data_IF_399445647118
#
_entry.id   IF_399445647118
#
_cell.length_a   1.000
_cell.length_b   1.000
_cell.length_c   1.000
_cell.angle_alpha   90.00
_cell.angle_beta   90.00
_cell.angle_gamma   90.00
#
_symmetry.space_group_name_H-M   'P 1'
#
loop_
_entity.id
_entity.type
_entity.pdbx_description
1 polymer ?
#
# COMPACT_ATOMS: atom_id res chain seq x y z
N UNK A 1 -4.71 21.57 -19.21
CA UNK A 1 -5.20 21.83 -18.16
C UNK A 1 -4.87 20.67 -17.22
N UNK A 2 -3.65 20.14 -16.36
CA UNK A 2 -4.03 18.72 -15.49
C UNK A 2 -4.16 18.81 -14.33
N UNK A 3 -5.45 18.11 -14.23
CA UNK A 3 -6.64 18.14 -13.45
C UNK A 3 -5.94 17.48 -11.98
N UNK A 4 -6.18 18.06 -10.92
CA UNK A 4 -6.03 16.99 -9.50
C UNK A 4 -6.39 15.45 -9.87
N UNK A 5 -7.85 14.94 -10.47
CA UNK A 5 -8.23 14.29 -10.51
C UNK A 5 -6.96 13.68 -11.62
N UNK A 6 -7.16 14.18 -12.66
CA UNK A 6 -6.25 12.87 -13.47
C UNK A 6 -4.43 12.83 -13.01
N UNK A 7 -4.28 13.59 -12.32
CA UNK A 7 -2.97 12.65 -11.28
C UNK A 7 -2.91 11.96 -10.43
N UNK A 8 -4.55 12.08 -9.60
CA UNK A 8 -4.53 10.89 -8.37
C UNK A 8 -5.01 9.93 -9.22
N UNK A 9 -5.87 9.80 -10.45
CA UNK A 9 -5.51 8.58 -11.41
C UNK A 9 -4.14 8.37 -11.75
N UNK A 10 -3.62 8.66 -11.95
CA UNK A 10 -1.94 8.19 -13.05
C UNK A 10 -1.53 8.01 -11.13
N UNK A 11 -1.13 8.21 -10.38
CA UNK A 11 -0.76 7.33 -8.89
C UNK A 11 -1.14 6.44 -8.87
N UNK A 12 -2.34 6.28 -8.74
CA UNK A 12 -3.40 5.10 -8.07
C UNK A 12 -2.78 4.12 -9.22
N UNK A 13 -2.85 4.34 -10.56
CA UNK A 13 -2.46 2.98 -11.31
C UNK A 13 -0.69 2.61 -11.10
N UNK A 14 0.04 3.96 -11.28
CA UNK A 14 1.48 3.47 -11.19
C UNK A 14 1.89 2.75 -9.54
N UNK A 15 1.32 3.54 -8.50
CA UNK A 15 1.69 2.99 -7.35
C UNK A 15 0.81 1.21 -7.04
N UNK A 16 -0.30 1.09 -8.15
CA UNK A 16 -0.27 -0.27 -8.17
C UNK A 16 0.22 -1.32 -8.95
N UNK A 17 0.95 -0.76 -10.06
CA UNK A 17 2.20 -1.35 -10.51
C UNK A 17 3.04 -1.73 -10.06
N UNK A 18 3.64 -0.90 -8.97
CA UNK A 18 4.78 -0.70 -8.29
C UNK A 18 4.48 -1.88 -7.04
N UNK A 19 3.42 -1.94 -6.52
CA UNK A 19 3.12 -3.14 -5.31
C UNK A 19 3.16 -4.41 -6.45
N UNK A 20 2.27 -4.54 -7.11
CA UNK A 20 2.71 -6.12 -8.30
C UNK A 20 3.51 -6.42 -8.68
N UNK A 21 4.99 -5.44 -8.55
CA UNK A 21 6.09 -5.70 -9.16
C UNK A 21 7.48 -6.56 -7.63
N UNK A 22 6.67 -5.20 -6.68
CA UNK A 22 7.71 -5.84 -5.75
C UNK A 22 7.54 -6.76 -4.72
N UNK A 23 5.87 -7.04 -5.06
CA UNK A 23 4.89 -8.47 -4.43
C UNK A 23 5.91 -9.59 -5.13
N UNK A 24 6.15 -9.48 -7.05
CA UNK A 24 6.68 -10.72 -7.64
C UNK A 24 7.77 -10.90 -7.52
N UNK A 25 8.64 -9.73 -6.76
CA UNK A 25 10.13 -9.85 -6.61
C UNK A 25 10.06 -10.63 -5.57
N UNK A 26 9.47 -10.60 -4.10
CA UNK A 26 9.67 -11.07 -3.12
C UNK A 26 9.22 -12.34 -2.93
N UNK A 27 8.29 -12.72 -3.85
CA UNK A 27 7.62 -14.01 -3.98
C UNK A 27 8.85 -14.73 -4.92
N UNK A 28 9.62 -13.99 -5.58
CA UNK A 28 11.10 -14.73 -6.42
C UNK A 28 12.36 -15.33 -5.02
N UNK A 29 11.97 -14.16 -4.12
CA UNK A 29 12.79 -15.15 -2.64
C UNK A 29 13.67 -13.60 -2.44
N UNK A 30 13.20 -12.60 -3.35
CA UNK A 30 14.08 -10.93 -2.87
C UNK A 30 13.75 -10.75 -1.45
N UNK A 31 14.63 -10.50 -0.62
CA UNK A 31 14.65 -10.47 0.44
C UNK A 31 13.55 -8.84 0.63
N UNK A 32 12.21 -8.67 1.29
CA UNK A 32 11.94 -7.69 1.89
C UNK A 32 12.75 -5.73 1.74
N UNK A 33 13.32 -6.21 2.65
CA UNK A 33 14.74 -4.93 2.97
C UNK A 33 15.83 -4.60 1.68
N UNK A 34 15.77 -5.40 0.97
CA UNK A 34 16.43 -5.22 -0.33
C UNK A 34 15.94 -4.58 -0.91
N UNK A 35 14.20 -5.38 -1.17
CA UNK A 35 13.78 -4.71 -2.63
C UNK A 35 13.09 -2.87 -1.94
N UNK A 36 13.12 -2.66 -0.79
CA UNK A 36 12.92 -1.44 -0.65
C UNK A 36 13.86 -0.38 -0.64
N UNK A 37 15.03 -1.08 -0.31
CA UNK A 37 16.44 -0.20 -0.61
C UNK A 37 16.29 0.31 -1.81
N UNK A 38 16.44 -0.73 -2.82
CA UNK A 38 16.41 -0.66 -4.49
C UNK A 38 14.95 0.18 -4.62
N UNK A 39 14.05 0.46 -4.03
CA UNK A 39 12.98 1.27 -4.91
C UNK A 39 13.50 2.70 -4.23
N UNK A 40 13.86 2.66 -2.81
CA UNK A 40 14.41 3.88 -2.32
C UNK A 40 15.68 4.83 -3.04
N UNK A 41 16.60 4.20 -3.79
CA UNK A 41 17.28 4.32 -4.35
C UNK A 41 16.62 4.92 -5.63
N UNK A 42 15.83 4.17 -6.32
CA UNK A 42 15.60 4.81 -7.50
C UNK A 42 14.45 5.99 -7.29
N UNK A 43 13.62 6.21 -6.59
CA UNK A 43 12.94 7.14 -5.70
C UNK A 43 13.94 8.67 -6.06
N UNK A 44 14.80 8.16 -5.19
CA UNK A 44 15.68 9.37 -4.54
C UNK A 44 16.42 10.10 -5.53
N UNK A 45 17.00 9.01 -6.50
CA UNK A 45 17.30 9.72 -7.46
C UNK A 45 16.73 10.51 -8.63
N UNK A 46 15.61 9.95 -8.72
CA UNK A 46 14.43 10.32 -9.53
C UNK A 46 13.85 11.53 -9.15
N UNK A 47 13.90 11.80 -7.56
CA UNK A 47 13.39 13.03 -7.31
C UNK A 47 14.48 14.45 -7.07
N UNK A 48 15.52 13.70 -6.96
CA UNK A 48 17.39 14.08 -6.61
C UNK A 48 17.06 15.05 -8.15
N UNK A 49 17.01 14.41 -9.12
CA UNK A 49 17.09 15.36 -10.98
C UNK A 49 16.10 16.37 -10.76
N UNK A 50 14.98 15.80 -10.46
CA UNK A 50 13.73 17.07 -10.92
C UNK A 50 13.85 18.31 -9.92
N UNK A 51 14.17 17.44 -8.33
CA UNK A 51 13.89 19.10 -7.63
C UNK A 51 15.77 19.93 -7.93
N UNK A 52 16.53 19.41 -9.27
CA UNK A 52 17.84 20.13 -9.60
C UNK A 52 17.31 21.42 -10.50
N UNK A 53 16.21 21.61 -10.76
CA UNK A 53 15.74 22.90 -11.20
C UNK A 53 15.14 23.89 -9.75
N UNK A 54 14.96 23.49 -8.82
CA UNK A 54 13.65 24.37 -8.00
C UNK A 54 14.68 25.08 -6.75
N UNK A 55 15.99 25.47 -6.87
CA UNK A 55 16.84 26.15 -5.55
C UNK A 55 16.92 27.03 -5.38
N UNK A 56 15.43 27.71 -5.16
CA UNK A 56 14.66 29.07 -4.41
C UNK A 56 14.00 29.14 -3.17
N UNK A 57 14.28 27.31 -2.99
CA UNK A 57 13.45 27.22 -1.35
C UNK A 57 13.98 27.57 0.15
N UNK A 58 15.63 28.22 0.16
CA UNK A 58 16.04 27.86 1.23
C UNK A 58 15.55 28.56 2.54
N UNK A 59 14.79 29.58 2.46
CA UNK A 59 14.23 29.87 3.81
C UNK A 59 13.07 28.84 4.41
N UNK A 60 12.38 28.44 3.61
CA UNK A 60 11.29 27.57 4.00
C UNK A 60 11.74 26.42 4.79
N UNK A 61 12.88 25.92 3.71
CA UNK A 61 13.60 24.44 4.19
C UNK A 61 13.36 23.69 5.23
N UNK A 62 13.99 25.14 6.36
CA UNK A 62 14.34 24.73 7.91
C UNK A 62 12.71 24.05 8.18
N UNK A 63 12.19 25.27 8.37
CA UNK A 63 10.92 24.73 8.99
C UNK A 63 10.51 23.44 8.88
N UNK A 64 10.44 22.95 7.80
CA UNK A 64 9.94 21.78 6.94
C UNK A 64 10.89 20.58 7.06
N UNK A 65 12.14 20.53 7.16
CA UNK A 65 13.10 19.07 7.33
C UNK A 65 12.58 18.56 8.53
N UNK A 66 11.77 19.10 10.17
CA UNK A 66 11.52 18.22 10.79
C UNK A 66 10.24 16.84 10.69
N UNK A 67 9.48 17.91 9.87
CA UNK A 67 8.29 17.35 9.49
C UNK A 67 8.54 16.34 8.10
N UNK A 68 9.30 16.25 7.23
CA UNK A 68 9.69 15.96 6.35
C UNK A 68 10.47 14.70 6.78
N UNK A 69 11.41 14.48 7.79
CA UNK A 69 12.23 13.49 8.27
C UNK A 69 11.11 12.45 8.93
N UNK A 70 10.43 13.29 10.20
CA UNK A 70 9.23 12.29 10.56
C UNK A 70 8.38 11.49 9.34
N UNK A 71 7.90 12.32 8.61
CA UNK A 71 7.03 11.95 7.05
C UNK A 71 7.83 10.46 6.56
N UNK A 72 9.30 10.54 6.47
CA UNK A 72 10.24 9.61 5.99
C UNK A 72 10.29 8.63 6.82
N UNK A 73 10.35 8.55 7.96
CA UNK A 73 10.48 7.14 9.34
C UNK A 73 9.00 6.97 9.10
N UNK A 74 7.68 7.48 9.31
CA UNK A 74 6.81 7.30 8.94
C UNK A 74 6.50 6.13 7.79
N UNK A 75 7.03 6.61 6.72
CA UNK A 75 6.68 5.88 4.97
C UNK A 75 7.63 4.58 5.40
N UNK A 76 9.16 4.50 5.48
CA UNK A 76 10.22 3.40 5.92
C UNK A 76 9.03 2.22 6.82
N UNK A 77 8.65 3.00 8.26
CA UNK A 77 7.56 1.70 8.67
C UNK A 77 6.43 1.36 8.07
N UNK A 78 5.41 2.61 7.39
CA UNK A 78 4.99 2.04 6.60
C UNK A 78 4.55 1.14 5.45
N UNK A 79 5.62 1.60 4.65
CA UNK A 79 5.96 0.71 3.57
C UNK A 79 6.43 -0.91 4.02
N UNK A 80 7.10 -1.02 5.23
CA UNK A 80 7.80 -1.97 5.67
C UNK A 80 6.36 -3.35 5.73
N UNK A 81 5.56 -2.46 6.81
CA UNK A 81 4.32 -3.51 6.86
C UNK A 81 4.01 -3.97 5.83
N UNK A 82 3.52 -2.53 5.20
CA UNK A 82 2.44 -3.13 3.88
C UNK A 82 3.79 -4.32 2.54
N UNK A 83 4.85 -3.74 2.59
CA UNK A 83 4.91 -5.08 1.88
C UNK A 83 5.36 -6.60 2.34
N UNK A 84 5.29 -6.53 3.77
CA UNK A 84 5.47 -7.45 4.80
C UNK A 84 4.20 -8.58 4.68
N UNK A 85 2.93 -7.24 4.46
CA UNK A 85 1.71 -7.96 4.28
C UNK A 85 1.43 -8.32 3.09
N UNK A 86 1.96 -7.93 2.46
CA UNK A 86 1.32 -8.29 0.97
C UNK A 86 1.97 -9.96 0.61
N UNK A 87 3.17 -9.95 0.84
CA UNK A 87 4.23 -10.64 0.95
C UNK A 87 3.70 -12.32 2.04
N UNK A 88 3.39 -12.27 3.42
CA UNK A 88 2.56 -13.21 4.14
C UNK A 88 1.05 -13.54 3.69
N UNK A 89 0.27 -12.87 2.70
CA UNK A 89 -1.20 -13.21 2.48
C UNK A 89 -0.98 -14.01 1.50
N UNK A 90 -2.14 -14.95 1.05
CA UNK A 90 -2.46 -15.93 -0.04
C UNK A 90 -2.44 -14.93 -1.41
N UNK A 91 -3.44 -13.72 -1.24
CA UNK A 91 -3.24 -13.00 -2.28
C UNK A 91 -3.19 -11.58 -1.98
N UNK A 92 -2.27 -11.07 -2.90
CA UNK A 92 -1.85 -9.52 -2.24
C UNK A 92 -2.79 -8.61 -2.18
N UNK A 93 -4.11 -8.80 -3.64
CA UNK A 93 -4.91 -7.94 -3.85
C UNK A 93 -5.70 -7.52 -2.42
N UNK A 94 -6.09 -8.26 -1.77
CA UNK A 94 -6.00 -8.47 0.24
C UNK A 94 -5.94 -7.69 1.08
N UNK A 95 -4.51 -7.75 1.12
CA UNK A 95 -3.39 -6.60 2.12
C UNK A 95 -3.63 -5.45 1.21
N UNK A 96 -3.67 -5.34 0.33
CA UNK A 96 -4.01 -3.78 -0.84
C UNK A 96 -5.19 -3.41 -0.39
N UNK A 97 -6.07 -3.98 -0.57
CA UNK A 97 -7.94 -3.33 -0.30
C UNK A 97 -7.60 -2.83 1.16
N UNK A 98 -7.26 -4.13 2.20
CA UNK A 98 -7.13 -2.57 3.56
C UNK A 98 -6.20 -1.40 3.76
N UNK A 99 -5.33 -1.79 3.00
CA UNK A 99 -4.11 -0.67 2.70
C UNK A 99 -4.84 0.57 2.11
N UNK A 100 -5.31 0.44 1.31
CA UNK A 100 -6.34 1.11 0.27
C UNK A 100 -6.73 2.54 1.27
N UNK A 101 -7.72 1.78 2.91
CA UNK A 101 -8.16 2.31 3.38
C UNK A 101 -7.95 3.38 4.28
N UNK A 102 -6.39 3.28 3.94
CA UNK A 102 -5.93 4.56 4.15
C UNK A 102 -5.85 5.98 4.27
N UNK A 103 -7.14 6.25 2.93
CA UNK A 103 -7.42 7.51 2.98
C UNK A 103 -8.25 7.79 3.26
N UNK A 104 -9.52 7.05 3.82
CA UNK A 104 -10.43 7.01 4.57
C UNK A 104 -9.80 7.93 6.17
N UNK A 105 -8.70 7.33 6.94
CA UNK A 105 -8.08 7.78 7.73
C UNK A 105 -7.52 9.03 7.82
N UNK A 106 -6.91 9.44 6.96
CA UNK A 106 -6.25 10.45 5.77
C UNK A 106 -6.90 11.45 6.01
N UNK A 107 -8.31 11.33 5.87
CA UNK A 107 -9.00 12.06 5.26
C UNK A 107 -9.91 12.75 7.03
N UNK A 108 -10.19 11.55 8.05
CA UNK A 108 -10.47 11.68 9.45
C UNK A 108 -9.28 12.16 9.76
N UNK A 109 -8.22 12.09 9.88
CA UNK A 109 -6.70 12.74 10.70
C UNK A 109 -6.86 14.03 9.98
N UNK A 110 -6.94 14.62 8.52
CA UNK A 110 -6.77 15.94 8.20
C UNK A 110 -8.29 16.70 8.48
N UNK A 111 -9.70 15.73 8.82
CA UNK A 111 -10.58 17.10 9.75
C UNK A 111 -10.34 17.16 11.01
N UNK A 112 -9.44 16.06 11.78
CA UNK A 112 -9.41 16.52 13.15
C UNK A 112 -8.16 17.68 13.18
N UNK A 113 -7.17 17.43 12.56
CA UNK A 113 -6.00 18.38 12.36
C UNK A 113 -6.01 19.70 12.13
N UNK A 114 -6.71 19.89 10.94
CA UNK A 114 -6.46 21.14 10.03
C UNK A 114 -8.17 21.71 10.13
N UNK A 115 -8.90 20.94 11.09
CA UNK A 115 -10.57 22.01 11.06
C UNK A 115 -11.19 22.22 10.20
N UNK A 116 -11.22 21.28 9.11
CA UNK A 116 -11.61 21.63 7.63
C UNK A 116 -12.77 21.06 8.26
N UNK A 117 -14.40 22.06 7.25
CA UNK A 117 -15.96 21.45 7.20
C UNK A 117 -15.75 20.42 6.37
N UNK A 118 -16.36 19.29 7.67
CA UNK A 118 -16.79 17.99 7.01
C UNK A 118 -18.52 17.85 6.31
N UNK A 119 -18.71 18.02 5.16
CA UNK A 119 -19.71 17.44 4.88
C UNK A 119 -19.90 16.16 4.65
N UNK A 120 -21.51 16.01 5.07
CA UNK A 120 -21.94 14.45 5.26
C UNK A 120 -22.15 13.44 4.03
N UNK A 121 -21.80 13.77 2.72
CA UNK A 121 -21.30 12.80 2.16
C UNK A 121 -20.23 12.59 2.02
N UNK A 122 -18.64 12.97 2.58
CA UNK A 122 -17.97 12.58 2.55
C UNK A 122 -17.78 11.40 3.90
N UNK A 123 -18.67 11.77 4.75
CA UNK A 123 -18.73 10.88 5.87
C UNK A 123 -19.57 9.25 5.49
N UNK A 124 -20.24 9.33 4.35
CA UNK A 124 -21.02 8.13 3.57
C UNK A 124 -19.79 7.63 2.94
N UNK A 125 -19.24 8.13 2.41
CA UNK A 125 -18.17 7.61 1.70
C UNK A 125 -16.98 6.71 2.44
N UNK A 126 -16.48 7.36 3.14
CA UNK A 126 -15.71 6.77 4.17
C UNK A 126 -16.37 5.10 4.67
N UNK A 127 -17.49 5.50 5.12
CA UNK A 127 -18.93 4.53 5.51
C UNK A 127 -18.70 3.25 4.36
N UNK A 128 -18.43 3.29 3.26
CA UNK A 128 -18.98 2.77 2.05
C UNK A 128 -17.20 1.76 1.86
N UNK A 129 -16.42 2.73 1.81
CA UNK A 129 -14.82 2.14 1.80
C UNK A 129 -14.68 1.17 3.04
N UNK A 130 -14.99 1.58 3.69
CA UNK A 130 -14.79 0.61 5.09
C UNK A 130 -15.66 -0.65 5.36
N UNK A 131 -17.17 -0.63 4.51
CA UNK A 131 -17.88 -1.68 4.14
C UNK A 131 -17.30 -2.95 2.91
N UNK A 132 -17.02 -1.86 1.94
CA UNK A 132 -15.70 -2.51 1.12
C UNK A 132 -14.84 -3.24 1.36
N UNK A 133 -13.93 -3.09 2.40
CA UNK A 133 -12.83 -3.71 3.16
C UNK A 133 -13.43 -4.92 4.04
N UNK A 134 -14.72 -4.62 4.39
CA UNK A 134 -14.67 -5.63 5.45
C UNK A 134 -15.61 -6.93 4.65
N UNK A 135 -16.26 -6.62 3.14
CA UNK A 135 -16.73 -7.44 2.81
C UNK A 135 -15.97 -8.47 1.45
N UNK A 136 -14.58 -7.63 1.35
CA UNK A 136 -13.82 -7.90 0.82
C UNK A 136 -12.96 -8.93 1.44
N UNK A 137 -12.32 -9.00 2.90
CA UNK A 137 -12.14 -9.72 4.08
C UNK A 137 -12.54 -10.59 4.58
N UNK A 138 -14.25 -10.71 4.53
CA UNK A 138 -15.15 -11.68 4.86
C UNK A 138 -14.82 -13.23 4.19
N UNK A 139 -14.48 -13.61 3.43
CA UNK A 139 -14.67 -14.99 2.62
C UNK A 139 -13.13 -15.86 3.35
N UNK A 140 -12.27 -14.97 3.58
CA UNK A 140 -10.72 -15.81 4.22
C UNK A 140 -11.02 -16.56 5.43
N UNK A 141 -12.17 -15.92 6.36
CA UNK A 141 -12.46 -17.05 7.77
C UNK A 141 -12.77 -18.35 7.61
N UNK A 142 -13.43 -18.32 6.37
CA UNK A 142 -14.18 -19.87 5.87
C UNK A 142 -13.03 -20.79 6.12
N UNK A 143 -11.87 -20.23 5.22
CA UNK A 143 -11.18 -22.05 5.06
C UNK A 143 -10.17 -22.11 6.16
N UNK A 144 -10.70 -22.36 6.95
CA UNK A 144 -9.46 -22.77 8.35
C UNK A 144 -8.77 -24.26 7.43
N UNK A 145 -7.16 -24.45 7.60
CA UNK A 145 -6.71 -25.68 7.44
C UNK A 145 -6.71 -26.68 7.90
N UNK A 146 -8.51 -26.94 8.40
CA UNK A 146 -8.34 -28.14 9.20
C UNK A 146 -9.33 -28.84 9.11
N UNK A 147 -9.67 -28.62 7.94
CA UNK A 147 -10.68 -29.65 7.01
C UNK A 147 -9.60 -30.77 6.45
N UNK A 148 -9.63 -32.28 7.15
CA UNK A 148 -9.49 -33.28 7.06
C UNK A 148 -9.88 -34.29 5.77
N UNK A 149 -10.68 -33.73 5.09
CA UNK A 149 -11.38 -34.12 3.80
C UNK A 149 -10.19 -34.13 2.57
N UNK A 150 -9.39 -33.57 2.50
CA UNK A 150 -8.57 -33.57 1.27
C UNK A 150 -7.15 -34.52 1.33
N UNK A 151 -7.21 -35.49 2.77
CA UNK A 151 -5.91 -36.27 2.76
C UNK A 151 -6.48 -37.62 1.80
N UNK A 152 -8.15 -37.28 1.98
CA UNK A 152 -8.84 -38.91 1.49
C UNK A 152 -8.68 -39.12 0.26
N UNK A 153 -8.47 -38.49 -0.88
CA UNK A 153 -9.29 -37.89 -1.93
C UNK A 153 -7.31 -38.35 -3.53
N UNK A 154 -5.91 -38.25 -2.88
CA UNK A 154 -5.04 -38.24 -3.22
C UNK A 154 -4.09 -39.59 -3.69
N UNK A 155 -4.74 -40.66 -2.79
CA UNK A 155 -4.06 -41.98 -2.76
C UNK A 155 -4.29 -42.85 -3.51
N UNK A 156 -4.42 -42.67 -4.98
CA UNK A 156 -4.62 -43.62 -6.14
C UNK A 156 -3.67 -43.54 -7.65
N UNK A 157 -2.87 -44.39 -7.97
CA UNK A 157 -2.45 -44.74 -9.07
C UNK A 157 -0.77 -43.99 -9.21
N UNK A 158 0.09 -45.27 -8.42
CA UNK A 158 1.39 -45.72 -8.62
C UNK A 158 1.17 -46.66 -8.87
N UNK A 159 0.96 -47.36 -10.30
CA UNK A 159 1.43 -48.77 -10.44
C UNK A 159 1.87 -49.12 -11.82
N UNK A 160 2.93 -49.61 -12.61
CA UNK A 160 3.13 -50.16 -13.87
C UNK A 160 3.26 -48.84 -15.19
N UNK A 161 4.86 -48.88 -15.43
CA UNK A 161 6.08 -49.20 -15.91
C UNK A 161 7.10 -48.94 -16.56
#
# INVERSE_FOLDING_TARGET
MWNYVSQALTALVCFAFMVLFMTAAVKRGVSVQFSMFVLSLVLTFSFGIWSYGDWGMWPQWKAAVPLLVGAGLCSVVGNWAMFLATSSSANAGYALAIIGCQSALVLLLAYWFLGGDMHWLRLLGIAVCILGVVIISWPLQGSSPGDPDMASKGGGVTSGR
#
